data_IF_971648186688
#
_entry.id   IF_971648186688
#
_cell.length_a   1.000
_cell.length_b   1.000
_cell.length_c   1.000
_cell.angle_alpha   90.00
_cell.angle_beta   90.00
_cell.angle_gamma   90.00
#
_symmetry.space_group_name_H-M   'P 1'
#
loop_
_entity.id
_entity.type
_entity.pdbx_description
1 polymer ?
#
# COMPACT_ATOMS: atom_id res chain seq x y z
N UNK A 1 -8.05 -15.98 -27.94
CA UNK A 1 -7.95 -15.24 -27.04
C UNK A 1 -8.05 -16.16 -25.61
N UNK A 2 -6.99 -16.38 -25.06
CA UNK A 2 -6.71 -16.74 -23.81
C UNK A 2 -6.92 -16.51 -22.37
N UNK A 3 -8.03 -17.20 -21.78
CA UNK A 3 -8.63 -16.47 -20.63
C UNK A 3 -7.20 -16.82 -19.47
N UNK A 4 -7.04 -15.94 -18.92
CA UNK A 4 -5.96 -16.23 -17.97
C UNK A 4 -6.23 -17.71 -16.63
N UNK A 5 -4.98 -18.68 -16.89
CA UNK A 5 -5.47 -19.28 -15.80
C UNK A 5 -5.58 -19.41 -14.52
N UNK A 6 -6.35 -20.01 -13.62
CA UNK A 6 -6.09 -19.78 -12.62
C UNK A 6 -4.95 -20.17 -11.50
N UNK A 7 -4.44 -21.23 -12.18
CA UNK A 7 -3.18 -21.79 -11.58
C UNK A 7 -2.10 -20.53 -12.26
N UNK A 8 -1.68 -20.27 -13.42
CA UNK A 8 -1.10 -19.16 -12.83
C UNK A 8 -1.55 -17.63 -12.29
N UNK A 9 -2.32 -17.51 -11.96
CA UNK A 9 -2.87 -16.28 -11.25
C UNK A 9 -2.44 -16.71 -9.88
N UNK A 10 -2.81 -17.57 -9.25
CA UNK A 10 -2.58 -18.27 -8.19
C UNK A 10 -0.99 -17.95 -8.11
N UNK A 11 -0.18 -18.69 -8.79
CA UNK A 11 1.43 -19.16 -8.92
C UNK A 11 2.30 -17.73 -8.33
N UNK A 12 1.52 -16.67 -9.24
CA UNK A 12 2.09 -15.04 -9.11
C UNK A 12 1.60 -14.34 -7.79
N UNK A 13 0.63 -14.46 -7.52
CA UNK A 13 0.20 -14.35 -6.10
C UNK A 13 0.78 -15.06 -4.94
N UNK A 14 1.57 -16.07 -5.31
CA UNK A 14 2.00 -16.86 -4.37
C UNK A 14 3.60 -16.49 -4.03
N UNK A 15 4.35 -15.88 -5.66
CA UNK A 15 5.85 -15.07 -5.70
C UNK A 15 6.07 -13.81 -4.78
N UNK A 16 4.69 -13.43 -4.99
CA UNK A 16 4.28 -11.66 -4.89
C UNK A 16 4.48 -11.93 -3.23
N UNK A 17 3.91 -12.40 -2.72
CA UNK A 17 3.60 -13.08 -0.94
C UNK A 17 5.02 -13.72 -0.49
N UNK A 18 5.66 -14.41 -1.26
CA UNK A 18 7.14 -15.13 -0.69
C UNK A 18 7.84 -13.86 -0.70
N UNK A 19 7.88 -13.02 -2.06
CA UNK A 19 9.05 -11.76 -2.27
C UNK A 19 8.70 -10.72 -1.02
N UNK A 20 7.50 -10.24 -0.56
CA UNK A 20 7.60 -9.23 0.64
C UNK A 20 8.34 -10.02 1.83
N UNK A 21 8.61 -10.99 2.36
CA UNK A 21 9.34 -11.57 3.38
C UNK A 21 11.00 -11.61 2.89
N UNK A 22 11.27 -12.33 1.77
CA UNK A 22 12.56 -12.69 0.82
C UNK A 22 12.63 -11.35 -0.74
N UNK A 23 13.31 -10.42 0.05
CA UNK A 23 13.41 -9.58 -1.28
C UNK A 23 14.07 -10.03 -2.67
N UNK A 24 14.69 -11.36 -2.12
CA UNK A 24 15.89 -11.56 -3.63
C UNK A 24 14.40 -12.35 -4.58
N UNK A 25 13.48 -12.77 -3.85
CA UNK A 25 12.31 -13.49 -4.54
C UNK A 25 11.56 -12.24 -5.49
N UNK A 26 12.04 -11.31 -5.65
CA UNK A 26 11.16 -9.77 -6.57
C UNK A 26 11.72 -10.78 -7.95
N UNK A 27 12.67 -10.89 -8.28
CA UNK A 27 13.11 -11.16 -9.92
C UNK A 27 12.66 -12.43 -9.71
N UNK A 28 12.03 -13.51 -8.85
CA UNK A 28 11.21 -14.65 -9.40
C UNK A 28 10.29 -14.50 -10.07
N UNK A 29 9.63 -13.37 -9.03
CA UNK A 29 7.80 -12.97 -9.55
C UNK A 29 7.76 -12.16 -10.97
N UNK A 30 8.80 -11.24 -11.05
CA UNK A 30 9.27 -10.41 -12.44
C UNK A 30 9.35 -10.95 -13.45
N UNK A 31 10.28 -12.09 -13.66
CA UNK A 31 10.63 -12.88 -14.83
C UNK A 31 9.70 -13.82 -15.11
N UNK A 32 8.82 -13.96 -14.29
CA UNK A 32 7.63 -15.02 -14.34
C UNK A 32 6.82 -14.47 -15.07
N UNK A 33 6.03 -13.12 -14.08
CA UNK A 33 5.52 -11.80 -14.95
C UNK A 33 5.69 -11.45 -16.49
N UNK A 34 7.29 -11.55 -16.63
CA UNK A 34 7.30 -11.52 -18.19
C UNK A 34 7.06 -12.15 -19.21
N UNK A 35 7.59 -13.30 -18.35
CA UNK A 35 7.05 -14.66 -19.25
C UNK A 35 5.18 -14.67 -19.42
N UNK A 36 4.59 -14.92 -18.77
CA UNK A 36 3.21 -14.79 -18.68
C UNK A 36 2.54 -13.49 -19.65
N UNK A 37 3.07 -12.70 -19.58
CA UNK A 37 2.39 -11.38 -20.45
C UNK A 37 3.50 -10.85 -21.38
N UNK A 38 4.13 -12.05 -22.42
CA UNK A 38 5.18 -11.82 -22.95
C UNK A 38 5.89 -10.63 -23.52
N UNK A 39 6.70 -10.06 -22.10
CA UNK A 39 7.03 -8.80 -22.25
C UNK A 39 9.03 -8.87 -22.06
N UNK A 40 9.59 -8.10 -23.06
CA UNK A 40 10.82 -8.17 -23.40
C UNK A 40 11.74 -8.57 -21.65
N UNK A 41 10.79 -7.71 -20.69
CA UNK A 41 11.74 -6.82 -19.71
C UNK A 41 10.81 -6.39 -18.43
N UNK A 42 10.88 -6.33 -17.13
CA UNK A 42 10.23 -6.10 -16.30
C UNK A 42 10.93 -5.24 -14.89
N UNK A 43 9.80 -4.17 -14.49
CA UNK A 43 10.92 -3.23 -14.07
C UNK A 43 10.17 -2.97 -12.49
N UNK A 44 10.87 -2.71 -11.52
CA UNK A 44 10.25 -2.79 -10.07
C UNK A 44 10.33 -1.62 -9.70
N UNK A 45 10.47 -0.69 -9.36
CA UNK A 45 11.28 1.10 -8.49
C UNK A 45 10.55 1.67 -7.87
N UNK A 46 10.94 2.31 -6.63
CA UNK A 46 10.56 3.44 -6.67
C UNK A 46 11.06 4.67 -6.52
N UNK A 47 10.13 5.83 -6.70
CA UNK A 47 10.00 7.26 -7.41
C UNK A 47 9.59 8.08 -6.10
N UNK A 48 10.57 9.02 -6.36
CA UNK A 48 10.42 10.36 -5.53
C UNK A 48 9.93 11.33 -6.22
N UNK A 49 8.58 12.24 -5.68
CA UNK A 49 8.41 13.10 -6.72
C UNK A 49 8.91 14.60 -6.27
N UNK A 50 9.58 14.76 -4.96
CA UNK A 50 9.83 16.06 -4.23
C UNK A 50 11.35 16.52 -5.49
N UNK A 51 11.88 15.34 -5.71
CA UNK A 51 13.08 15.40 -6.77
C UNK A 51 13.57 14.80 -8.21
N UNK A 52 12.41 14.41 -8.13
CA UNK A 52 12.33 13.86 -9.76
C UNK A 52 13.27 12.53 -10.15
N UNK A 53 14.02 12.08 -8.87
CA UNK A 53 15.23 11.21 -9.21
C UNK A 53 14.72 10.06 -8.95
N UNK A 54 14.76 8.69 -9.54
CA UNK A 54 14.63 7.26 -8.92
C UNK A 54 15.72 7.29 -7.94
N UNK A 55 14.95 7.03 -6.62
CA UNK A 55 15.48 7.24 -5.23
C UNK A 55 16.39 6.03 -5.45
N UNK A 56 17.94 5.79 -5.57
CA UNK A 56 18.73 5.37 -5.19
C UNK A 56 18.97 5.80 -3.68
N UNK A 57 18.48 4.99 -3.25
CA UNK A 57 18.63 4.53 -1.69
C UNK A 57 19.90 3.68 -1.54
N UNK A 58 21.52 4.19 -0.78
CA UNK A 58 21.97 2.68 -0.42
C UNK A 58 21.16 2.43 0.90
N UNK A 59 21.22 0.83 0.70
CA UNK A 59 20.40 0.20 2.26
C UNK A 59 19.66 -0.46 1.54
N UNK A 60 18.74 -1.47 2.93
CA UNK A 60 17.78 -2.50 2.68
C UNK A 60 16.47 -1.99 1.96
N UNK A 61 16.53 -0.60 1.95
CA UNK A 61 15.05 0.24 1.40
C UNK A 61 14.93 0.66 0.06
N UNK A 62 16.17 0.48 -0.60
CA UNK A 62 16.13 0.77 -2.31
C UNK A 62 15.55 -0.57 -2.83
N UNK A 63 13.91 -0.69 -3.30
CA UNK A 63 13.11 -2.06 -3.45
C UNK A 63 13.49 -1.75 -5.81
N UNK A 64 14.82 -1.77 -5.56
CA UNK A 64 15.39 -1.00 -7.64
C UNK A 64 15.58 -2.45 -7.78
N UNK A 65 14.85 -3.04 -8.91
CA UNK A 65 15.01 -4.35 -9.69
C UNK A 65 14.55 -4.02 -11.13
N UNK A 66 15.62 -4.96 -11.46
CA UNK A 66 15.46 -5.13 -13.42
C UNK A 66 15.48 -6.56 -13.80
N UNK A 67 14.76 -7.13 -14.30
CA UNK A 67 14.68 -8.22 -15.04
C UNK A 67 14.43 -8.58 -16.91
N UNK A 68 15.61 -9.06 -17.25
CA UNK A 68 16.10 -9.20 -18.71
C UNK A 68 16.14 -7.86 -19.79
N UNK A 69 17.23 -7.18 -18.80
CA UNK A 69 17.53 -5.80 -19.43
C UNK A 69 19.03 -6.00 -19.02
N UNK A 70 19.55 -5.19 -20.61
CA UNK A 70 20.92 -5.05 -19.59
C UNK A 70 21.19 -3.97 -19.35
N UNK A 71 22.38 -4.12 -18.10
CA UNK A 71 23.18 -3.50 -17.53
C UNK A 71 23.77 -1.89 -18.02
N UNK A 72 23.78 -2.11 -19.14
CA UNK A 72 24.36 -0.84 -19.83
C UNK A 72 23.49 0.18 -20.21
N UNK A 73 21.90 -0.54 -20.41
CA UNK A 73 20.92 0.21 -20.57
C UNK A 73 20.08 0.82 -19.31
N UNK A 74 19.97 -0.27 -18.25
CA UNK A 74 19.94 0.43 -16.77
C UNK A 74 20.30 2.03 -16.37
N UNK A 75 21.79 1.83 -16.31
CA UNK A 75 22.95 2.73 -16.00
C UNK A 75 22.77 3.96 -16.97
N UNK A 76 22.78 4.00 -18.18
CA UNK A 76 22.38 4.69 -19.03
C UNK A 76 21.30 5.30 -19.00
N UNK A 77 20.01 5.01 -18.42
CA UNK A 77 18.62 5.17 -18.02
C UNK A 77 18.59 6.14 -16.74
N UNK A 78 19.57 5.59 -15.88
CA UNK A 78 19.68 6.43 -14.37
C UNK A 78 20.40 7.53 -14.43
N UNK A 79 21.07 7.46 -15.69
CA UNK A 79 21.87 8.43 -15.68
C UNK A 79 21.65 9.85 -16.69
N UNK A 80 20.83 9.38 -17.84
CA UNK A 80 19.82 10.71 -18.59
C UNK A 80 18.55 10.20 -18.86
N UNK A 81 18.45 9.60 -19.41
CA UNK A 81 16.99 8.67 -19.97
C UNK A 81 15.61 9.38 -19.28
N UNK A 82 15.91 8.80 -17.79
CA UNK A 82 15.21 8.91 -16.70
C UNK A 82 14.12 10.34 -17.00
N UNK A 83 15.48 11.45 -17.28
CA UNK A 83 14.84 12.98 -17.43
C UNK A 83 13.90 13.03 -18.47
N UNK A 84 14.41 12.71 -19.44
CA UNK A 84 13.35 12.53 -20.75
C UNK A 84 12.04 11.71 -21.14
N UNK A 85 11.75 10.57 -20.06
CA UNK A 85 11.12 9.48 -20.13
C UNK A 85 9.81 10.37 -20.29
N UNK A 86 9.29 10.06 -21.21
CA UNK A 86 7.64 10.90 -21.94
C UNK A 86 6.83 10.00 -20.98
N UNK A 87 6.69 8.91 -20.51
CA UNK A 87 5.42 8.13 -19.88
C UNK A 87 5.84 8.14 -18.57
N UNK A 88 7.04 8.26 -18.09
CA UNK A 88 6.97 9.04 -16.54
C UNK A 88 6.80 10.97 -16.76
N UNK A 89 6.60 11.90 -17.30
CA UNK A 89 6.29 12.69 -17.72
C UNK A 89 4.64 12.76 -17.20
N UNK A 90 4.32 11.75 -17.93
CA UNK A 90 2.56 11.48 -17.81
C UNK A 90 1.56 10.55 -16.74
N UNK A 91 2.78 10.97 -15.60
CA UNK A 91 2.67 10.76 -14.42
C UNK A 91 0.99 10.91 -14.04
N UNK A 92 0.65 12.30 -13.86
CA UNK A 92 -0.66 13.09 -13.73
C UNK A 92 -1.78 11.63 -13.89
N UNK A 93 -1.08 10.97 -15.28
CA UNK A 93 -2.69 10.47 -16.29
C UNK A 93 -2.66 8.93 -15.19
N UNK A 94 -1.29 8.53 -14.11
CA UNK A 94 -1.50 7.43 -13.61
C UNK A 94 -1.73 7.33 -12.10
N UNK A 95 -3.36 7.25 -12.04
CA UNK A 95 -3.73 6.99 -10.55
C UNK A 95 -3.33 5.77 -9.74
N UNK A 96 -3.24 5.79 -8.69
CA UNK A 96 -2.40 4.58 -7.81
C UNK A 96 -3.86 3.29 -7.56
N UNK A 97 -3.40 2.53 -8.07
CA UNK A 97 -4.29 0.70 -8.14
C UNK A 97 -4.61 0.61 -9.13
N UNK A 98 -4.17 1.68 -10.00
CA UNK A 98 -4.82 1.24 -11.84
C UNK A 98 -3.91 0.59 -12.52
N UNK A 99 -4.67 -0.41 -13.79
CA UNK A 99 -3.65 -0.92 -14.55
C UNK A 99 -3.21 0.31 -16.05
N UNK A 100 -2.08 0.49 -16.37
CA UNK A 100 -2.39 1.25 -17.60
C UNK A 100 -1.43 0.65 -18.69
N UNK A 101 -1.75 1.25 -19.68
CA UNK A 101 -0.52 0.67 -21.09
C UNK A 101 0.02 2.51 -21.37
N UNK A 102 1.34 2.35 -22.07
CA UNK A 102 2.05 3.24 -22.69
C UNK A 102 1.35 3.87 -23.37
N UNK A 103 0.02 3.32 -24.25
CA UNK A 103 -0.66 4.33 -25.04
C UNK A 103 -2.19 5.00 -24.06
N UNK A 104 -2.53 4.46 -23.78
CA UNK A 104 -3.22 5.35 -22.53
C UNK A 104 -2.81 6.72 -22.16
N UNK A 105 -1.31 6.47 -21.57
CA UNK A 105 -0.31 7.65 -21.71
C UNK A 105 -0.11 8.62 -22.45
N UNK A 106 0.23 8.32 -23.19
CA UNK A 106 0.93 8.85 -24.57
C UNK A 106 0.64 8.13 -25.85
N UNK A 107 0.40 8.75 -26.95
CA UNK A 107 -0.02 8.41 -27.95
C UNK A 107 1.16 7.53 -28.52
N UNK A 108 1.08 6.64 -29.26
CA UNK A 108 2.72 6.00 -29.89
C UNK A 108 3.07 6.80 -30.87
N UNK A 109 2.49 7.75 -31.87
CA UNK A 109 2.79 8.50 -32.76
C UNK A 109 3.79 9.86 -32.05
N UNK A 110 3.41 9.77 -30.86
CA UNK A 110 3.99 11.03 -30.18
C UNK A 110 5.14 10.52 -29.54
N UNK A 111 5.22 8.71 -29.03
CA UNK A 111 6.27 8.49 -28.26
C UNK A 111 7.22 7.82 -28.92
N UNK A 112 7.10 7.71 -30.79
CA UNK A 112 8.12 8.07 -31.64
C UNK A 112 9.09 9.04 -31.89
N UNK A 113 8.27 10.11 -31.84
CA UNK A 113 9.02 11.39 -32.30
C UNK A 113 9.97 11.66 -30.85
N UNK A 114 9.85 11.05 -29.54
CA UNK A 114 10.90 11.44 -28.26
C UNK A 114 12.13 10.85 -28.87
N UNK A 115 13.40 11.62 -27.66
CA UNK A 115 14.28 11.25 -27.44
C UNK A 115 14.52 9.79 -26.94
N UNK A 116 13.59 9.54 -25.86
CA UNK A 116 13.64 8.56 -24.92
C UNK A 116 13.17 7.51 -26.05
N UNK A 117 12.95 7.94 -27.10
CA UNK A 117 12.71 6.31 -27.79
C UNK A 117 13.67 5.89 -28.86
N UNK A 118 13.87 7.38 -29.51
CA UNK A 118 14.58 7.47 -30.64
C UNK A 118 16.22 6.47 -30.07
N UNK A 119 16.79 6.95 -28.85
CA UNK A 119 18.00 6.75 -28.76
C UNK A 119 18.03 5.94 -27.10
N UNK A 120 17.11 5.49 -27.07
CA UNK A 120 17.34 4.81 -25.51
C UNK A 120 16.16 3.27 -25.81
N UNK A 121 14.52 3.56 -26.05
CA UNK A 121 14.10 2.22 -26.04
C UNK A 121 14.40 1.58 -27.55
N UNK A 122 14.16 2.30 -29.19
CA UNK A 122 14.55 1.67 -30.03
C UNK A 122 15.81 0.40 -30.44
N UNK A 123 16.84 1.34 -29.46
CA UNK A 123 18.14 0.03 -29.75
C UNK A 123 18.13 -1.15 -29.24
N UNK A 124 17.44 -1.01 -27.80
CA UNK A 124 16.52 -2.44 -27.74
C UNK A 124 15.49 -3.28 -28.09
N UNK A 125 15.10 -2.65 -29.04
CA UNK A 125 13.33 -2.91 -29.64
C UNK A 125 12.75 -3.20 -28.71
N UNK A 126 12.38 -1.96 -27.84
CA UNK A 126 10.95 -1.80 -26.41
C UNK A 126 10.33 -0.33 -27.25
N UNK A 127 8.81 -0.57 -27.46
CA UNK A 127 8.20 0.45 -27.58
C UNK A 127 6.58 0.26 -26.55
N UNK A 128 6.27 -0.85 -26.18
CA UNK A 128 4.81 -0.81 -25.68
C UNK A 128 5.19 -1.10 -23.86
N UNK A 129 4.43 -0.65 -22.84
CA UNK A 129 4.51 -0.78 -21.62
C UNK A 129 3.25 -1.08 -20.91
N UNK A 130 3.19 -1.59 -19.98
CA UNK A 130 1.78 -2.29 -19.18
C UNK A 130 2.37 -1.94 -17.32
N UNK A 131 2.17 -1.26 -17.20
CA UNK A 131 2.33 -0.59 -15.23
C UNK A 131 1.27 0.21 -14.80
N UNK A 132 1.79 0.83 -13.62
CA UNK A 132 0.73 1.31 -12.83
C UNK A 132 1.62 1.54 -11.29
N UNK A 133 1.05 2.75 -10.73
CA UNK A 133 1.36 2.96 -9.57
C UNK A 133 1.08 2.20 -8.54
N UNK A 134 1.60 0.82 -8.00
CA UNK A 134 1.59 0.39 -7.08
C UNK A 134 0.76 0.69 -5.08
N UNK A 135 1.93 1.77 -5.02
CA UNK A 135 1.77 2.17 -3.88
C UNK A 135 1.80 3.50 -3.75
N UNK A 136 1.16 4.55 -3.43
CA UNK A 136 1.96 5.91 -3.20
C UNK A 136 1.50 6.42 -1.61
N UNK A 137 2.78 7.02 -1.02
CA UNK A 137 3.16 7.36 0.36
C UNK A 137 3.60 8.75 0.54
N UNK A 138 2.66 9.70 0.65
CA UNK A 138 3.05 11.47 0.19
C UNK A 138 3.72 11.45 -1.08
N UNK A 139 5.42 11.88 -1.15
CA UNK A 139 6.35 11.87 -2.15
C UNK A 139 6.48 11.00 -2.80
N UNK A 140 6.29 9.77 -2.27
CA UNK A 140 6.94 8.67 -2.88
C UNK A 140 5.65 7.50 -3.29
N UNK A 141 6.37 6.64 -4.66
CA UNK A 141 5.60 5.60 -4.95
C UNK A 141 6.20 4.98 -5.47
N UNK A 142 5.70 3.38 -5.41
CA UNK A 142 6.37 1.95 -5.84
C UNK A 142 5.56 1.72 -7.05
N UNK A 143 6.47 1.69 -8.45
CA UNK A 143 5.89 1.44 -9.57
C UNK A 143 6.45 0.21 -10.26
N UNK A 144 5.57 -0.79 -10.34
CA UNK A 144 5.34 -1.82 -11.41
C UNK A 144 5.52 -1.76 -12.84
N UNK A 145 6.26 -2.34 -14.09
CA UNK A 145 5.94 -2.48 -15.63
C UNK A 145 6.90 -3.75 -16.04
N UNK A 146 6.11 -3.78 -16.60
CA UNK A 146 6.18 -4.61 -17.98
C UNK A 146 6.81 -4.06 -19.32
N UNK A 147 7.87 -4.07 -20.33
CA UNK A 147 7.94 -3.61 -20.97
C UNK A 147 8.42 -4.58 -22.30
N UNK A 148 7.51 -4.53 -23.31
CA UNK A 148 7.37 -5.34 -24.74
C UNK A 148 8.36 -4.47 -25.93
N UNK A 149 8.51 -5.36 -26.69
CA UNK A 149 8.68 -5.11 -28.11
C UNK A 149 8.17 -4.49 -29.01
N UNK A 150 8.72 -3.37 -30.01
CA UNK A 150 8.15 -3.04 -30.32
C UNK A 150 7.35 -4.01 -31.79
N UNK A 151 7.85 -4.92 -32.09
CA UNK A 151 7.39 -6.20 -32.85
C UNK A 151 5.87 -7.05 -32.27
N UNK A 152 5.87 -6.94 -30.28
CA UNK A 152 5.08 -7.52 -30.01
C UNK A 152 3.90 -6.49 -29.51
N UNK A 153 3.92 -5.78 -30.36
CA UNK A 153 2.56 -4.58 -30.40
C UNK A 153 2.38 -4.44 -29.11
N UNK A 154 1.45 -3.58 -28.39
CA UNK A 154 0.50 -3.04 -27.53
C UNK A 154 0.16 -4.39 -26.82
N UNK A 155 0.47 -4.00 -25.24
CA UNK A 155 -0.51 -5.14 -23.74
C UNK A 155 -1.84 -4.88 -24.28
N UNK A 156 -2.67 -6.81 -24.41
CA UNK A 156 -4.04 -6.50 -24.78
C UNK A 156 -4.38 -6.37 -23.69
N UNK A 157 -6.03 -6.49 -23.89
CA UNK A 157 -6.62 -6.71 -22.52
C UNK A 157 -6.73 -7.62 -21.04
N UNK A 158 -6.23 -8.98 -21.68
CA UNK A 158 -6.00 -10.30 -20.56
C UNK A 158 -4.71 -9.67 -20.04
N UNK A 159 -3.64 -9.19 -20.76
CA UNK A 159 -2.55 -8.93 -20.08
C UNK A 159 -3.04 -7.42 -18.77
N UNK A 160 -3.69 -6.90 -19.16
CA UNK A 160 -4.47 -5.41 -18.43
C UNK A 160 -5.34 -5.94 -16.90
N UNK A 161 -6.17 -7.15 -17.53
CA UNK A 161 -6.77 -8.02 -16.43
C UNK A 161 -5.98 -8.09 -15.26
N UNK A 162 -5.05 -8.96 -15.89
CA UNK A 162 -3.93 -9.65 -14.97
C UNK A 162 -3.36 -8.85 -14.03
N UNK A 163 -2.86 -7.87 -14.82
CA UNK A 163 -1.88 -6.60 -13.22
C UNK A 163 -2.85 -6.50 -13.07
N UNK A 164 -4.49 -5.31 -13.03
CA UNK A 164 -5.16 -5.45 -12.79
C UNK A 164 -5.57 -6.36 -11.19
N UNK A 165 -5.64 -7.31 -11.58
CA UNK A 165 -5.85 -8.73 -10.18
C UNK A 165 -4.79 -8.53 -9.33
N UNK A 166 -3.44 -8.46 -9.65
CA UNK A 166 -2.50 -8.71 -8.61
C UNK A 166 -2.07 -7.75 -7.88
N UNK A 167 -2.44 -6.15 -8.73
CA UNK A 167 -2.26 -4.79 -8.07
C UNK A 167 -2.65 -5.03 -6.29
N UNK A 168 -3.67 -5.73 -6.34
CA UNK A 168 -4.25 -5.55 -4.88
C UNK A 168 -3.43 -6.25 -3.78
N UNK A 169 -2.67 -7.41 -4.30
CA UNK A 169 -1.82 -8.14 -3.62
C UNK A 169 -0.26 -7.84 -3.73
N UNK A 170 0.30 -6.99 -4.82
CA UNK A 170 1.21 -6.71 -4.76
C UNK A 170 1.06 -5.04 -4.08
N UNK A 171 0.16 -4.41 -3.47
CA UNK A 171 0.31 -3.22 -2.64
C UNK A 171 0.50 -4.10 -1.10
N UNK A 172 -0.86 -5.02 -0.87
CA UNK A 172 -0.57 -5.93 0.62
C UNK A 172 0.86 -6.71 0.46
N UNK A 173 1.80 -6.91 -0.08
CA UNK A 173 3.34 -7.03 -0.25
C UNK A 173 4.19 -5.72 -0.08
N UNK A 174 3.81 -5.10 -0.52
CA UNK A 174 4.80 -3.80 -0.15
C UNK A 174 4.77 -3.36 0.66
N UNK A 175 3.25 -3.43 1.78
CA UNK A 175 2.55 -3.11 2.89
C UNK A 175 4.02 -4.06 4.02
N UNK A 176 3.35 -5.09 4.03
CA UNK A 176 4.09 -6.08 4.71
C UNK A 176 5.76 -6.14 4.59
N UNK A 177 6.09 -5.73 3.39
CA UNK A 177 8.27 -5.54 2.75
C UNK A 177 8.14 -4.00 3.72
N UNK A 178 7.31 -3.09 4.41
CA UNK A 178 7.70 -1.83 4.50
C UNK A 178 7.33 -2.17 6.24
N UNK A 179 6.67 -2.86 7.12
CA UNK A 179 6.99 -3.45 7.83
C UNK A 179 8.18 -4.16 8.36
N UNK A 180 8.40 -5.00 7.45
CA UNK A 180 9.86 -5.52 7.90
C UNK A 180 10.65 -5.01 7.18
N UNK A 181 10.95 -3.88 6.99
CA UNK A 181 11.78 -3.06 7.05
C UNK A 181 12.03 -2.07 7.94
N UNK A 182 10.96 -1.77 8.28
CA UNK A 182 10.81 -0.78 9.82
C UNK A 182 11.21 -1.18 11.04
N UNK A 183 10.86 -3.08 10.82
CA UNK A 183 10.99 -3.83 11.80
C UNK A 183 12.85 -4.04 11.68
N UNK A 184 13.64 -4.26 10.57
CA UNK A 184 15.07 -4.16 10.89
C UNK A 184 15.18 -2.94 10.61
N UNK A 185 15.28 -1.87 10.82
CA UNK A 185 15.79 -0.32 11.06
C UNK A 185 16.26 0.06 12.69
N UNK A 186 15.01 -1.06 13.37
CA UNK A 186 14.93 -1.06 14.87
C UNK A 186 16.36 -1.45 15.66
N UNK A 187 17.26 -2.15 15.18
CA UNK A 187 18.84 -2.41 15.97
C UNK A 187 19.24 -1.26 16.86
N UNK A 188 18.49 0.27 16.21
CA UNK A 188 19.34 1.26 17.58
C UNK A 188 18.58 1.92 17.98
N UNK A 189 16.98 1.40 18.70
CA UNK A 189 16.06 2.11 19.50
C UNK A 189 14.26 1.55 19.76
N UNK A 190 15.18 0.17 20.16
CA UNK A 190 13.72 -0.39 20.68
C UNK A 190 12.68 0.05 21.38
N UNK A 191 11.63 -0.48 21.06
CA UNK A 191 10.04 0.13 21.66
C UNK A 191 9.65 1.38 20.91
N UNK A 192 9.63 2.41 20.70
CA UNK A 192 9.25 3.85 20.01
C UNK A 192 8.84 3.48 18.68
N UNK A 193 9.33 3.27 17.99
CA UNK A 193 9.21 2.95 16.14
C UNK A 193 7.76 2.05 16.65
N UNK A 194 7.65 1.15 16.52
CA UNK A 194 6.70 -0.24 16.99
C UNK A 194 5.10 0.05 17.21
N UNK A 195 5.60 0.83 18.24
CA UNK A 195 4.26 1.55 18.90
C UNK A 195 4.07 3.02 18.31
N UNK A 196 4.53 3.62 17.47
CA UNK A 196 4.27 4.64 16.10
C UNK A 196 3.21 4.24 15.05
N UNK A 197 3.64 2.69 14.86
CA UNK A 197 2.77 2.00 13.78
C UNK A 197 1.16 1.96 14.04
N UNK A 198 0.32 1.85 13.28
CA UNK A 198 -1.17 1.95 13.03
C UNK A 198 -1.42 0.92 12.59
N UNK A 199 -0.36 -0.25 12.85
CA UNK A 199 -1.16 -1.87 12.19
C UNK A 199 -0.72 -2.50 13.23
N UNK A 200 -1.53 -3.23 14.23
CA UNK A 200 -1.33 -4.33 15.05
C UNK A 200 -0.38 -5.25 14.43
N UNK A 201 0.87 -5.40 15.38
CA UNK A 201 2.29 -6.72 15.42
C UNK A 201 2.21 -7.42 16.48
N UNK A 202 2.24 -8.55 16.33
CA UNK A 202 2.29 -9.58 17.28
C UNK A 202 3.66 -10.12 16.99
N UNK A 203 4.64 -10.31 17.78
CA UNK A 203 5.81 -11.50 17.86
C UNK A 203 5.57 -12.93 18.42
N UNK A 204 5.79 -13.96 17.87
CA UNK A 204 4.84 -14.98 18.72
C UNK A 204 6.59 -16.07 17.82
N UNK A 205 6.83 -16.56 19.40
CA UNK A 205 7.44 -17.64 19.61
C UNK A 205 7.01 -19.29 19.01
N UNK A 206 8.35 -20.00 18.69
CA UNK A 206 8.16 -21.47 18.39
C UNK A 206 6.46 -22.53 19.06
N UNK A 207 6.27 -21.50 19.85
CA UNK A 207 5.14 -22.66 20.67
C UNK A 207 4.10 -21.53 20.95
N UNK A 208 3.87 -21.08 19.44
CA UNK A 208 2.83 -20.06 18.81
C UNK A 208 2.22 -18.93 20.45
N UNK A 209 2.95 -18.44 21.23
CA UNK A 209 3.03 -18.11 22.20
C UNK A 209 3.34 -16.58 21.67
N UNK A 210 2.55 -15.18 22.09
CA UNK A 210 3.00 -13.83 21.75
C UNK A 210 4.28 -13.75 23.05
N UNK A 211 5.15 -13.53 22.34
CA UNK A 211 6.40 -12.97 22.80
C UNK A 211 6.43 -11.48 23.05
N UNK A 212 5.70 -10.34 21.67
CA UNK A 212 6.05 -9.05 22.07
C UNK A 212 5.17 -8.38 21.21
N UNK A 213 4.38 -7.04 21.57
CA UNK A 213 3.22 -6.53 20.86
C UNK A 213 3.44 -5.11 21.10
N UNK A 214 3.20 -4.56 19.60
CA UNK A 214 3.03 -3.23 20.00
C UNK A 214 1.64 -2.40 20.05
N UNK A 215 1.69 -1.27 20.51
CA UNK A 215 0.44 -0.28 20.81
C UNK A 215 -0.99 -0.59 20.37
N UNK A 216 -0.66 -0.64 19.14
CA UNK A 216 -2.03 -1.26 18.29
C UNK A 216 -1.87 -2.56 18.27
N UNK A 217 -1.51 -3.19 18.55
CA UNK A 217 -2.19 -5.09 18.94
C UNK A 217 -2.42 -4.82 20.46
N UNK A 218 -1.78 -4.54 21.04
CA UNK A 218 -2.41 -4.47 22.76
C UNK A 218 -3.60 -3.67 22.40
N UNK A 219 -4.11 -2.48 21.73
CA UNK A 219 -5.42 -1.81 21.60
C UNK A 219 -6.45 -2.89 21.29
N UNK A 220 -5.86 -4.08 19.83
CA UNK A 220 -6.96 -5.02 19.46
C UNK A 220 -7.23 -5.86 20.38
N UNK A 221 -6.46 -6.60 20.79
CA UNK A 221 -6.62 -7.60 22.28
C UNK A 221 -7.39 -7.09 23.17
N UNK A 222 -7.21 -6.08 23.70
CA UNK A 222 -7.32 -5.24 25.05
C UNK A 222 -9.25 -5.12 24.86
N UNK A 223 -9.24 -4.98 23.62
CA UNK A 223 -10.61 -4.50 23.25
C UNK A 223 -11.86 -5.53 22.87
N UNK A 224 -11.09 -6.90 22.62
CA UNK A 224 -11.61 -7.83 21.93
C UNK A 224 -12.08 -7.45 20.61
N UNK A 225 -11.64 -6.66 19.73
CA UNK A 225 -12.01 -6.05 18.59
C UNK A 225 -12.30 -7.61 17.12
N UNK A 226 -12.54 -8.79 18.07
CA UNK A 226 -12.52 -9.87 16.78
C UNK A 226 -11.19 -10.57 16.95
N UNK A 227 -9.95 -10.09 17.78
CA UNK A 227 -8.73 -10.90 18.10
C UNK A 227 -8.70 -10.56 20.22
N UNK A 228 -7.72 -11.82 20.26
CA UNK A 228 -7.72 -12.41 21.99
C UNK A 228 -6.42 -13.02 22.17
N UNK A 229 -5.64 -12.60 23.50
CA UNK A 229 -4.90 -13.14 23.89
C UNK A 229 -5.44 -14.43 25.02
N UNK A 230 -5.83 -15.67 24.85
CA UNK A 230 -5.76 -16.32 25.83
C UNK A 230 -4.57 -16.70 27.12
N UNK A 231 -5.27 -17.07 27.99
CA UNK A 231 -4.67 -17.58 29.55
C UNK A 231 -3.54 -18.42 28.93
N UNK A 232 -2.84 -18.72 28.14
CA UNK A 232 -1.43 -19.93 27.57
C UNK A 232 -1.09 -18.49 27.08
N UNK A 233 -1.25 -17.74 26.81
CA UNK A 233 -0.94 -16.24 26.19
C UNK A 233 -0.40 -16.26 24.48
N UNK A 234 -1.68 -16.71 23.92
CA UNK A 234 -1.69 -17.33 22.37
C UNK A 234 -2.55 -16.40 21.65
N UNK A 235 -2.41 -16.16 20.31
CA UNK A 235 -2.96 -15.37 19.73
C UNK A 235 -4.15 -16.07 19.07
N UNK A 236 -5.29 -15.55 19.31
CA UNK A 236 -6.94 -16.18 19.20
C UNK A 236 -7.66 -15.36 18.53
N UNK A 237 -8.77 -16.10 17.74
CA UNK A 237 -9.84 -14.95 17.11
C UNK A 237 -10.82 -15.24 18.07
N UNK A 238 -11.28 -14.44 17.82
CA UNK A 238 -12.73 -14.59 17.97
C UNK A 238 -13.88 -15.60 17.44
N UNK A 239 -14.03 -15.78 16.21
CA UNK A 239 -14.75 -16.70 16.17
C UNK A 239 -14.10 -18.21 15.60
N UNK A 240 -14.86 -19.07 16.04
CA UNK A 240 -14.25 -20.88 16.07
C UNK A 240 -13.48 -20.87 14.68
N UNK A 241 -13.97 -20.94 13.26
CA UNK A 241 -13.50 -21.22 12.40
C UNK A 241 -12.83 -20.15 11.98
N UNK A 242 -12.34 -19.15 12.45
CA UNK A 242 -11.42 -18.06 11.76
C UNK A 242 -9.92 -18.57 12.89
N UNK A 243 -10.48 -19.05 13.97
CA UNK A 243 -9.36 -19.28 15.08
C UNK A 243 -9.00 -20.59 14.88
N UNK A 244 -9.05 -21.54 14.58
CA UNK A 244 -9.06 -22.90 13.85
C UNK A 244 -7.95 -22.18 12.69
N UNK A 245 -8.15 -21.61 11.61
CA UNK A 245 -6.94 -20.84 10.46
C UNK A 245 -6.43 -20.46 10.87
N UNK A 246 -6.09 -19.12 11.80
CA UNK A 246 -5.49 -18.54 12.38
C UNK A 246 -4.40 -19.91 13.43
N UNK A 247 -4.44 -20.75 14.18
CA UNK A 247 -3.91 -21.31 14.59
C UNK A 247 -3.35 -22.48 13.40
N UNK A 248 -3.64 -23.07 12.78
CA UNK A 248 -3.29 -23.48 11.27
C UNK A 248 -1.88 -22.92 10.86
N UNK A 249 -2.25 -21.63 10.79
CA UNK A 249 -1.35 -20.58 9.91
C UNK A 249 0.00 -20.11 10.96
N UNK A 250 -0.30 -20.31 12.49
CA UNK A 250 0.75 -19.73 13.36
C UNK A 250 1.61 -21.13 13.42
N UNK A 251 1.34 -22.53 13.14
CA UNK A 251 1.60 -23.76 13.28
C UNK A 251 2.73 -23.93 12.35
N UNK A 252 2.42 -23.60 11.03
CA UNK A 252 2.61 -23.70 9.56
C UNK A 252 4.12 -22.84 9.87
N UNK A 253 3.47 -21.50 10.13
CA UNK A 253 4.87 -20.59 10.62
C UNK A 253 6.13 -20.73 11.32
N UNK A 254 5.54 -20.99 12.48
CA UNK A 254 6.87 -21.91 13.86
C UNK A 254 7.11 -22.55 13.06
N UNK A 255 7.13 -23.20 12.26
CA UNK A 255 7.21 -24.94 11.80
C UNK A 255 7.09 -25.80 13.28
N UNK A 256 5.72 -25.89 13.72
CA UNK A 256 5.63 -26.95 14.86
C UNK A 256 4.83 -28.04 14.06
N UNK A 257 4.73 -27.99 12.52
CA UNK A 257 4.51 -29.25 12.14
C UNK A 257 5.49 -29.95 11.17
N UNK A 258 6.78 -29.62 11.15
CA UNK A 258 7.67 -30.30 10.96
C UNK A 258 8.86 -29.50 10.01
N UNK A 259 9.70 -30.53 8.81
CA UNK A 259 9.91 -29.73 7.57
C UNK A 259 9.10 -29.33 6.22
N UNK A 260 8.54 -29.30 6.89
CA UNK A 260 7.47 -28.30 5.58
C UNK A 260 7.98 -27.18 5.74
N UNK A 261 7.83 -26.21 4.26
CA UNK A 261 8.49 -24.60 4.13
C UNK A 261 7.55 -23.91 4.62
N UNK A 262 8.16 -23.14 5.16
CA UNK A 262 7.58 -22.07 5.87
C UNK A 262 7.09 -20.99 5.15
N UNK A 263 5.42 -20.54 5.25
CA UNK A 263 4.75 -19.89 4.49
C UNK A 263 3.98 -19.01 5.23
N UNK A 264 3.93 -17.80 4.46
CA UNK A 264 2.96 -16.68 4.77
C UNK A 264 1.57 -17.16 4.71
N UNK A 265 0.72 -16.80 5.81
CA UNK A 265 -0.77 -16.67 4.97
C UNK A 265 -1.28 -16.01 5.81
N UNK A 266 -2.33 -15.22 4.58
CA UNK A 266 -3.36 -13.87 5.28
C UNK A 266 -4.38 -15.03 5.25
N UNK A 267 -5.26 -14.16 6.42
CA UNK A 267 -6.67 -14.38 6.81
C UNK A 267 -7.54 -13.47 6.72
N UNK A 268 -8.60 -13.74 6.84
CA UNK A 268 -9.79 -12.70 6.73
C UNK A 268 -10.84 -13.35 7.98
N UNK A 269 -10.54 -12.43 9.02
CA UNK A 269 -10.85 -12.96 10.32
C UNK A 269 -12.61 -11.70 11.22
N UNK A 270 -13.55 -12.79 11.12
CA UNK A 270 -14.63 -12.45 11.34
C UNK A 270 -14.77 -12.09 12.79
N UNK A 271 -15.62 -11.33 13.21
CA UNK A 271 -15.97 -10.49 14.59
C UNK A 271 -17.81 -10.21 14.73
N UNK A 272 -18.51 -10.29 15.84
CA UNK A 272 -19.12 -10.28 16.26
C UNK A 272 -20.12 -9.47 15.95
N UNK A 273 -19.20 -7.82 16.01
CA UNK A 273 -19.87 -7.02 16.11
C UNK A 273 -19.67 -5.74 15.01
N UNK A 274 -18.96 -6.72 13.82
CA UNK A 274 -19.37 -5.94 12.57
C UNK A 274 -19.02 -7.01 10.94
N UNK A 275 -19.45 -6.28 10.22
CA UNK A 275 -19.76 -7.07 8.40
C UNK A 275 -18.23 -6.91 7.77
N UNK A 276 -17.36 -6.06 8.23
CA UNK A 276 -15.93 -6.06 8.05
C UNK A 276 -15.20 -6.98 9.02
N UNK A 277 -14.22 -7.42 7.91
CA UNK A 277 -13.15 -8.46 8.56
C UNK A 277 -12.18 -8.09 8.77
N UNK A 278 -11.10 -8.10 10.15
CA UNK A 278 -9.67 -7.84 10.38
C UNK A 278 -9.18 -8.75 9.10
N UNK A 279 -8.26 -7.82 8.43
CA UNK A 279 -7.17 -8.30 7.42
C UNK A 279 -5.93 -8.77 8.34
N UNK A 280 -5.69 -10.27 8.48
CA UNK A 280 -4.58 -10.72 9.30
C UNK A 280 -3.30 -11.16 8.58
N UNK A 281 -2.26 -11.57 8.59
CA UNK A 281 -1.14 -11.69 7.64
C UNK A 281 -0.28 -12.74 8.89
N UNK A 282 -0.27 -13.89 8.42
CA UNK A 282 0.80 -14.85 9.83
C UNK A 282 2.10 -15.36 8.72
N UNK A 283 3.42 -14.83 9.51
CA UNK A 283 4.64 -15.10 8.46
C UNK A 283 5.57 -15.98 9.33
N UNK A 284 6.15 -16.38 8.56
CA UNK A 284 7.47 -17.13 9.27
C UNK A 284 8.66 -15.82 9.43
N UNK A 285 9.29 -16.13 10.81
CA UNK A 285 10.57 -15.60 10.73
C UNK A 285 11.81 -16.39 9.82
N UNK A 286 12.78 -15.80 8.85
CA UNK A 286 13.63 -16.61 8.45
C UNK A 286 14.98 -16.23 9.20
N UNK A 287 15.77 -17.58 9.32
CA UNK A 287 17.23 -17.09 9.77
C UNK A 287 17.99 -15.85 9.08
N UNK A 288 17.75 -15.40 7.65
CA UNK A 288 18.39 -14.41 7.49
C UNK A 288 18.06 -13.16 7.70
N UNK A 289 16.60 -13.01 8.77
CA UNK A 289 15.87 -11.80 9.12
C UNK A 289 16.94 -11.44 10.80
N UNK A 290 18.04 -10.34 9.79
CA UNK A 290 18.58 -9.66 11.10
C UNK A 290 17.49 -8.74 11.78
N UNK A 291 18.28 -8.58 13.16
CA UNK A 291 17.68 -7.57 13.74
C UNK A 291 15.81 -7.86 14.67
N UNK A 292 15.72 -9.36 14.53
CA UNK A 292 14.47 -9.96 15.04
C UNK A 292 15.22 -10.72 16.19
N UNK A 293 14.30 -10.88 17.12
CA UNK A 293 14.98 -11.81 18.09
C UNK A 293 15.08 -12.77 18.46
N UNK A 294 15.69 -13.95 18.02
CA UNK A 294 16.22 -15.43 18.03
C UNK A 294 15.25 -16.02 18.58
N UNK A 295 14.66 -15.89 19.57
CA UNK A 295 13.23 -16.32 19.63
C UNK A 295 11.91 -16.58 18.95
N UNK A 296 12.11 -15.62 18.27
CA UNK A 296 10.88 -15.10 17.24
C UNK A 296 10.60 -16.29 15.90
N UNK A 297 9.80 -16.39 16.22
CA UNK A 297 9.37 -17.79 15.37
C UNK A 297 8.40 -17.38 14.28
N UNK A 298 7.80 -16.53 14.46
CA UNK A 298 6.50 -15.73 13.49
C UNK A 298 6.30 -14.50 13.74
N UNK A 299 5.57 -13.90 12.82
CA UNK A 299 4.95 -12.37 13.00
C UNK A 299 3.40 -12.40 13.00
N UNK A 300 2.61 -12.04 13.59
CA UNK A 300 1.20 -11.84 13.09
C UNK A 300 0.94 -9.96 12.84
N UNK A 301 0.57 -10.03 11.57
CA UNK A 301 0.31 -8.34 11.08
C UNK A 301 -1.23 -8.59 11.25
N UNK A 302 -2.09 -8.00 11.78
CA UNK A 302 -3.54 -7.38 11.51
C UNK A 302 -3.45 -6.00 11.36
N UNK A 303 -4.68 -5.41 10.53
CA UNK A 303 -5.43 -4.51 10.55
C UNK A 303 -6.62 -4.32 10.23
N UNK A 304 -7.47 -3.47 11.20
CA UNK A 304 -8.67 -3.66 11.10
C UNK A 304 -9.40 -2.49 10.40
N UNK A 305 -10.24 -2.91 9.02
CA UNK A 305 -10.61 -1.92 8.11
C UNK A 305 -10.94 -0.62 8.69
N UNK A 306 -12.32 -0.77 10.03
CA UNK A 306 -12.67 0.17 10.75
C UNK A 306 -11.69 0.98 11.51
N UNK A 307 -10.47 0.65 11.83
CA UNK A 307 -9.31 1.49 12.55
C UNK A 307 -8.83 2.62 11.64
N UNK A 308 -9.43 2.36 9.99
CA UNK A 308 -8.65 3.95 9.11
C UNK A 308 -9.95 4.78 9.05
N UNK A 309 -11.54 4.66 9.96
CA UNK A 309 -12.14 5.24 10.24
C UNK A 309 -11.77 6.59 11.46
N UNK A 310 -10.80 6.92 11.09
CA UNK A 310 -11.23 8.71 11.46
C UNK A 310 -12.05 9.00 11.16
N UNK A 311 -13.16 9.77 11.84
CA UNK A 311 -14.03 10.28 11.36
C UNK A 311 -13.72 11.54 10.16
N UNK A 312 -14.17 12.03 9.49
CA UNK A 312 -13.52 13.77 8.58
C UNK A 312 -13.57 14.37 9.83
N UNK A 313 -14.24 14.78 11.07
CA UNK A 313 -14.15 15.43 11.83
C UNK A 313 -12.77 15.63 12.94
N UNK A 314 -12.73 13.80 13.57
CA UNK A 314 -11.08 14.34 14.27
C UNK A 314 -10.15 14.25 13.50
N UNK A 315 -10.34 14.04 12.29
CA UNK A 315 -9.08 14.05 11.26
C UNK A 315 -8.80 15.60 10.94
N UNK A 316 -9.80 16.68 10.79
CA UNK A 316 -9.75 17.69 10.89
C UNK A 316 -9.37 18.31 12.36
N UNK A 317 -9.68 18.26 13.34
CA UNK A 317 -9.27 18.48 14.26
C UNK A 317 -7.68 18.33 14.84
N UNK A 318 -7.09 16.90 14.37
CA UNK A 318 -6.33 16.35 14.55
C UNK A 318 -4.71 17.78 13.47
N UNK A 319 -5.34 17.61 12.16
CA UNK A 319 -4.60 18.12 11.20
C UNK A 319 -4.79 20.10 11.69
N UNK A 320 -5.74 20.34 11.70
CA UNK A 320 -5.90 21.98 11.52
C UNK A 320 -5.99 22.52 13.03
N UNK A 321 -5.90 21.70 14.15
CA UNK A 321 -6.13 21.76 15.52
C UNK A 321 -7.76 22.59 15.82
N UNK A 322 -8.84 21.74 14.78
CA UNK A 322 -9.82 22.41 14.87
C UNK A 322 -10.54 21.92 16.28
N UNK A 323 -11.50 22.64 17.21
CA UNK A 323 -12.24 21.93 18.08
C UNK A 323 -13.63 20.92 17.52
N UNK A 324 -14.27 20.12 18.25
CA UNK A 324 -14.89 19.37 17.69
C UNK A 324 -16.04 19.53 17.33
N UNK A 325 -16.77 21.29 17.76
CA UNK A 325 -17.95 21.96 16.79
C UNK A 325 -17.71 22.34 15.23
N UNK A 326 -15.85 23.27 15.87
CA UNK A 326 -15.23 23.43 14.66
C UNK A 326 -15.20 22.65 13.19
N UNK A 327 -14.76 21.35 13.52
CA UNK A 327 -14.70 20.19 12.59
C UNK A 327 -16.42 19.98 12.27
N UNK A 328 -17.15 19.81 13.05
CA UNK A 328 -18.33 19.39 12.50
C UNK A 328 -19.19 20.81 11.79
N UNK A 329 -18.77 21.72 11.35
CA UNK A 329 -18.82 22.62 10.69
C UNK A 329 -18.09 22.73 9.41
N UNK A 330 -16.92 22.38 9.68
CA UNK A 330 -16.43 22.12 8.34
C UNK A 330 -16.54 20.96 7.12
N UNK A 331 -17.00 20.04 7.94
CA UNK A 331 -17.77 19.03 7.51
C UNK A 331 -19.36 19.05 6.99
N UNK A 332 -19.66 19.95 7.64
CA UNK A 332 -21.05 20.12 6.78
C UNK A 332 -20.60 20.89 5.76
N UNK A 333 -20.08 22.26 5.39
CA UNK A 333 -19.77 23.12 4.40
C UNK A 333 -18.94 22.13 3.17
N UNK A 334 -18.21 20.96 3.93
CA UNK A 334 -17.77 20.13 2.60
C UNK A 334 -18.77 18.80 1.79
N UNK A 335 -19.90 19.08 2.34
CA UNK A 335 -21.08 18.35 1.67
C UNK A 335 -22.13 19.25 0.92
N UNK A 336 -21.35 20.07 0.78
CA UNK A 336 -22.31 21.64 -0.13
C UNK A 336 -23.53 22.21 0.76
N UNK A 337 -23.27 21.98 1.74
CA UNK A 337 -24.64 22.31 3.25
C UNK A 337 -24.01 23.49 3.14
N UNK A 338 -25.21 24.53 3.01
CA UNK A 338 -24.91 26.00 3.32
C UNK A 338 -24.97 26.53 4.77
N UNK A 339 -24.38 27.33 5.80
CA UNK A 339 -24.51 28.08 6.74
C UNK A 339 -25.64 28.21 7.49
N UNK A 340 -26.81 28.70 6.98
CA UNK A 340 -28.11 28.64 7.56
C UNK A 340 -28.48 27.42 7.75
N UNK A 341 -28.26 26.25 7.01
CA UNK A 341 -28.76 25.15 7.28
C UNK A 341 -28.25 24.45 8.54
N UNK A 342 -26.33 24.45 8.85
CA UNK A 342 -25.90 24.12 9.91
C UNK A 342 -26.51 25.07 11.17
N UNK A 343 -26.86 26.33 10.95
CA UNK A 343 -27.03 27.19 12.47
C UNK A 343 -28.95 26.64 12.73
N UNK A 344 -29.75 26.21 11.28
CA UNK A 344 -30.75 25.04 12.15
C UNK A 344 -30.75 24.01 12.77
N UNK A 345 -29.85 22.99 11.76
CA UNK A 345 -29.66 21.58 12.17
C UNK A 345 -29.45 21.61 13.31
N UNK A 346 -28.01 22.58 14.28
CA UNK A 346 -27.72 22.52 15.35
C UNK A 346 -28.25 23.47 16.37
N UNK A 347 -29.07 23.88 16.00
CA UNK A 347 -30.08 24.67 17.20
C UNK A 347 -28.85 26.18 17.77
N UNK A 348 -28.29 26.25 16.87
CA UNK A 348 -27.25 28.27 16.93
C UNK A 348 -27.59 28.89 16.31
N UNK A 349 -27.53 30.47 17.06
CA UNK A 349 -27.33 31.33 15.90
C UNK A 349 -26.76 31.58 14.62
N UNK A 350 -27.18 32.18 13.99
CA UNK A 350 -26.54 32.19 12.47
C UNK A 350 -25.35 33.06 12.45
N UNK A 351 -24.81 34.11 13.80
CA UNK A 351 -24.17 34.71 14.27
C UNK A 351 -22.75 34.29 14.82
N UNK A 352 -23.24 33.02 15.79
CA UNK A 352 -22.33 32.00 16.72
C UNK A 352 -22.08 30.99 15.41
N UNK A 353 -22.25 30.67 14.73
CA UNK A 353 -22.77 29.79 13.05
C UNK A 353 -21.00 30.72 12.18
N UNK A 354 -21.65 31.68 12.36
CA UNK A 354 -20.66 32.88 11.41
C UNK A 354 -19.12 33.04 12.51
N UNK A 355 -19.24 33.19 13.23
CA UNK A 355 -17.99 33.29 14.45
C UNK A 355 -17.45 32.44 14.43
N UNK A 356 -17.89 30.76 14.59
CA UNK A 356 -16.91 29.68 14.33
C UNK A 356 -16.66 29.07 12.88
N UNK A 357 -17.18 29.70 11.63
CA UNK A 357 -16.32 29.91 10.72
C UNK A 357 -14.99 30.50 10.39
N UNK A 358 -15.24 31.82 11.13
CA UNK A 358 -14.17 33.04 11.43
C UNK A 358 -12.90 31.81 12.15
N UNK A 359 -13.34 31.66 13.25
CA UNK A 359 -11.63 30.96 13.63
C UNK A 359 -11.45 29.81 12.88
N UNK A 360 -12.46 29.08 11.77
CA UNK A 360 -11.84 27.81 11.12
C UNK A 360 -11.10 28.41 10.22
N UNK A 361 -11.56 29.59 9.64
CA UNK A 361 -10.38 30.24 8.60
C UNK A 361 -9.28 30.24 9.36
N UNK A 362 -9.39 31.06 10.54
CA UNK A 362 -7.74 31.26 11.44
C UNK A 362 -6.86 30.03 11.48
N UNK A 363 -7.39 29.28 11.44
CA UNK A 363 -6.76 28.24 11.97
C UNK A 363 -6.34 27.16 11.17
N UNK A 364 -6.92 27.53 9.72
CA UNK A 364 -6.75 26.41 8.53
C UNK A 364 -6.01 27.39 7.32
N UNK A 365 -5.64 28.73 7.70
CA UNK A 365 -5.16 29.90 7.24
C UNK A 365 -5.74 30.31 5.48
N UNK A 366 -6.96 30.00 5.45
CA UNK A 366 -7.48 30.63 4.56
C UNK A 366 -8.25 31.60 4.53
N UNK A 367 -9.20 32.14 3.76
CA UNK A 367 -9.65 33.27 3.92
C UNK A 367 -11.19 33.36 3.33
N UNK A 368 -11.38 32.20 2.55
CA UNK A 368 -12.76 32.20 2.20
C UNK A 368 -13.26 30.97 2.08
N UNK A 369 -14.56 30.10 2.07
CA UNK A 369 -15.51 29.13 2.41
C UNK A 369 -14.74 28.20 1.20
N UNK A 370 -14.84 28.85 0.00
CA UNK A 370 -14.55 27.84 -1.38
C UNK A 370 -13.21 27.17 -1.26
N UNK A 371 -12.04 28.41 -0.45
CA UNK A 371 -10.59 27.85 -0.29
C UNK A 371 -11.09 26.82 0.82
N UNK A 372 -11.23 27.46 1.90
CA UNK A 372 -11.74 26.11 2.78
C UNK A 372 -12.46 24.48 2.12
N UNK A 373 -13.48 25.19 1.82
CA UNK A 373 -13.51 23.58 0.95
C UNK A 373 -12.69 22.65 -0.18
N UNK A 374 -11.48 23.89 -0.56
CA UNK A 374 -10.82 22.82 -1.65
C UNK A 374 -9.97 22.60 -1.00
N UNK A 375 -8.97 22.65 -0.09
CA UNK A 375 -8.19 22.57 0.77
C UNK A 375 -8.20 21.41 1.66
N UNK A 376 -9.64 20.90 2.20
CA UNK A 376 -10.06 20.25 2.86
C UNK A 376 -10.60 18.64 1.63
N UNK A 377 -10.99 18.86 0.47
CA UNK A 377 -10.97 18.28 -0.40
C UNK A 377 -9.69 17.69 -1.36
N UNK A 378 -8.65 18.51 -0.94
CA UNK A 378 -7.24 18.58 -1.27
C UNK A 378 -6.24 17.40 -0.49
N UNK A 379 -7.15 17.55 0.99
CA UNK A 379 -6.35 16.47 1.23
C UNK A 379 -6.64 14.82 1.87
N UNK A 380 -5.72 14.68 1.05
CA UNK A 380 -5.77 12.99 0.74
C UNK A 380 -6.34 12.13 1.87
N UNK A 381 -6.23 12.54 3.32
CA UNK A 381 -7.14 11.61 4.36
C UNK A 381 -8.54 11.62 4.06
N UNK A 382 -9.19 13.19 3.94
CA UNK A 382 -10.79 12.78 3.75
C UNK A 382 -11.85 13.06 2.14
N UNK A 383 -10.93 12.76 1.33
CA UNK A 383 -11.24 12.45 -0.07
C UNK A 383 -11.71 10.45 -0.10
N UNK A 384 -11.02 10.23 0.90
CA UNK A 384 -11.19 8.56 0.99
C UNK A 384 -12.76 7.91 1.72
N UNK A 385 -12.87 9.02 2.46
CA UNK A 385 -14.34 8.80 3.19
C UNK A 385 -15.55 9.05 2.43
N UNK A 386 -15.41 10.43 1.82
CA UNK A 386 -17.01 11.02 1.21
C UNK A 386 -17.07 10.20 -0.06
N UNK A 387 -16.78 9.23 -0.24
CA UNK A 387 -17.49 8.42 -1.98
C UNK A 387 -18.24 7.12 -1.70
N UNK A 388 -19.22 7.57 -0.46
CA UNK A 388 -20.06 6.26 -0.32
C UNK A 388 -22.07 7.37 -0.22
N UNK A 389 -22.00 8.07 -1.27
CA UNK A 389 -23.52 8.23 -1.81
C UNK A 389 -23.33 8.55 -2.79
N UNK A 390 -23.54 7.79 -4.01
CA UNK A 390 -24.36 8.17 -5.26
C UNK A 390 -25.27 6.57 -5.73
#
# INVERSE_FOLDING_TARGET
>A
MSRIDADTLSTLIHLIYAASTDPAKWQLFLDRFATVVNAAGTVLFMHDFDDSTVVRQEGDVALMEYVRFDPAFIESYSAHYSQCNVWAQAENRMPAGCAITSEMLVPYSSLLRSEFYGDWLRPQDLAHALGGVVLKTGSKAIKFSAIRSAHGGAFDGAALQLYAALLPHLRQAFEIHKQFVALRSTNAGQTHALDAMPIAVWMCGANCKVLSSNRAAQGMTNTQRGLRIDSLGRLRAQMPEDDAMLQIALARATGLHGRERRFGTALGLGRLSSVTRISAMVTPVHEATTGIDEETAAIVFASDPDDGLCTPEELLCKIYGLTRHQARLAGWLMRGEDLKGYAQAHEVAYDTARSHLKQVFAKTGVRRQSDLIRILLSSAALTIQTGLHA
#
